data_IF_965119221209
#
_entry.id   IF_965119221209
#
_cell.length_a   1.000
_cell.length_b   1.000
_cell.length_c   1.000
_cell.angle_alpha   90.00
_cell.angle_beta   90.00
_cell.angle_gamma   90.00
#
_symmetry.space_group_name_H-M   'P 1'
#
loop_
_entity.id
_entity.type
_entity.pdbx_description
1 polymer ?
#
# COMPACT_ATOMS: atom_id res chain seq x y z
N UNK A 1 43.37 7.19 0.24
CA UNK A 1 42.83 8.37 0.96
C UNK A 1 41.53 9.33 -0.01
N UNK A 2 40.63 8.82 0.24
CA UNK A 2 39.24 9.07 -0.92
C UNK A 2 38.47 8.19 -1.76
N UNK A 3 37.67 7.28 -0.42
CA UNK A 3 36.14 8.06 -0.20
C UNK A 3 35.62 8.80 -2.18
N UNK A 4 34.34 7.81 -2.21
CA UNK A 4 33.41 7.33 -1.31
C UNK A 4 32.57 6.57 -2.18
N UNK A 5 32.06 5.55 -2.08
CA UNK A 5 30.85 4.49 -2.19
C UNK A 5 30.27 5.27 -3.20
N UNK A 6 30.49 4.91 -4.55
CA UNK A 6 29.48 5.79 -5.51
C UNK A 6 28.22 4.47 -5.66
N UNK A 7 27.53 4.48 -4.83
CA UNK A 7 26.10 3.37 -4.29
C UNK A 7 25.54 3.85 -5.62
N UNK A 8 24.83 3.82 -6.75
CA UNK A 8 23.92 3.73 -7.17
C UNK A 8 22.92 4.14 -6.41
N UNK A 9 22.32 5.10 -6.75
CA UNK A 9 20.93 5.00 -5.85
C UNK A 9 20.14 3.74 -6.41
N UNK A 10 20.11 3.19 -5.48
CA UNK A 10 19.08 2.10 -4.99
C UNK A 10 18.04 2.76 -5.42
N UNK A 11 16.66 2.41 -6.92
CA UNK A 11 15.62 2.26 -7.22
C UNK A 11 14.63 2.78 -5.80
N UNK A 12 14.64 4.24 -5.13
CA UNK A 12 14.06 3.85 -3.95
C UNK A 12 12.33 3.53 -4.74
N UNK A 13 11.82 2.50 -4.52
CA UNK A 13 10.75 1.88 -4.66
C UNK A 13 9.92 2.81 -3.55
N UNK A 14 9.75 4.24 -3.65
CA UNK A 14 8.38 5.09 -3.13
C UNK A 14 7.97 4.56 -4.61
N UNK A 15 7.08 3.39 -4.13
CA UNK A 15 5.36 3.56 -4.80
C UNK A 15 4.96 4.41 -4.29
N UNK A 16 4.89 5.62 -4.85
CA UNK A 16 4.21 6.78 -5.14
C UNK A 16 2.55 6.52 -5.25
N UNK A 17 2.25 5.29 -4.34
CA UNK A 17 0.82 5.10 -4.13
C UNK A 17 0.00 6.03 -3.34
N UNK A 18 -0.63 7.12 -4.21
CA UNK A 18 -1.34 7.93 -3.65
C UNK A 18 -1.87 7.60 -2.43
N UNK A 19 -2.35 8.68 -0.70
CA UNK A 19 -3.46 8.51 -0.14
C UNK A 19 -4.25 7.91 -0.45
N UNK A 20 -4.97 6.96 0.67
CA UNK A 20 -6.03 6.51 0.19
C UNK A 20 -7.32 7.43 0.78
N UNK A 21 -8.35 7.72 0.22
CA UNK A 21 -9.45 8.58 0.46
C UNK A 21 -10.08 8.39 1.81
N UNK A 22 -10.57 9.21 2.90
CA UNK A 22 -11.58 8.35 3.80
C UNK A 22 -12.71 8.08 3.39
N UNK A 23 -13.18 7.96 2.20
CA UNK A 23 -14.10 6.64 1.75
C UNK A 23 -13.12 5.44 1.71
N UNK A 24 -12.64 5.03 1.31
CA UNK A 24 -11.56 4.27 1.05
C UNK A 24 -11.17 3.26 2.45
N UNK A 25 -10.93 4.50 2.81
CA UNK A 25 -10.47 3.93 4.45
C UNK A 25 -11.42 3.38 5.70
N UNK A 26 -12.83 4.05 5.09
CA UNK A 26 -13.87 3.57 6.22
C UNK A 26 -13.73 2.06 5.41
N UNK A 27 -14.26 1.94 4.21
CA UNK A 27 -14.29 0.71 3.50
C UNK A 27 -13.37 -0.34 3.83
N UNK A 28 -11.84 0.04 3.90
CA UNK A 28 -11.27 -1.33 4.33
C UNK A 28 -11.17 -1.50 5.91
N UNK A 29 -11.94 -0.36 6.91
CA UNK A 29 -12.13 -0.59 8.26
C UNK A 29 -13.35 -1.74 8.37
N UNK A 30 -14.44 -1.24 7.52
CA UNK A 30 -15.62 -2.40 7.39
C UNK A 30 -15.58 -3.69 6.87
N UNK A 31 -14.87 -3.26 5.72
CA UNK A 31 -14.47 -4.74 5.24
C UNK A 31 -13.67 -5.98 6.19
N UNK A 32 -12.54 -4.87 6.84
CA UNK A 32 -11.85 -5.82 7.53
C UNK A 32 -11.98 -6.54 8.89
N UNK A 33 -13.24 -5.59 9.47
CA UNK A 33 -14.18 -6.25 10.52
C UNK A 33 -15.37 -7.63 10.54
N UNK A 34 -15.91 -6.99 8.89
CA UNK A 34 -16.42 -8.37 8.34
C UNK A 34 -15.67 -9.25 7.77
N UNK A 35 -14.92 -9.63 6.87
CA UNK A 35 -14.10 -10.13 6.29
C UNK A 35 -12.62 -10.89 6.63
N UNK A 36 -12.37 -10.39 8.07
CA UNK A 36 -10.47 -10.05 8.50
C UNK A 36 -9.63 -10.35 7.41
N UNK A 37 -8.34 -10.72 7.88
CA UNK A 37 -7.18 -10.72 6.59
C UNK A 37 -7.50 -11.59 5.27
N UNK A 38 -8.80 -10.98 4.78
CA UNK A 38 -8.92 -11.54 3.47
C UNK A 38 -8.91 -9.82 2.63
N UNK A 39 -7.32 -9.85 2.38
CA UNK A 39 -6.98 -8.33 1.57
C UNK A 39 -7.34 -8.34 0.20
N UNK A 40 -7.32 -9.75 -0.57
CA UNK A 40 -7.69 -9.74 -1.77
C UNK A 40 -9.07 -9.60 -2.09
N UNK A 41 -10.23 -9.78 -1.08
CA UNK A 41 -11.45 -9.11 -1.36
C UNK A 41 -11.63 -8.03 -0.86
N UNK A 42 -11.30 -7.35 -0.17
CA UNK A 42 -11.27 -6.15 0.77
C UNK A 42 -10.99 -5.48 -0.68
N UNK A 43 -9.42 -5.24 -1.54
CA UNK A 43 -8.92 -4.44 -2.85
C UNK A 43 -9.90 -4.62 -3.66
N UNK A 44 -10.34 -6.01 -3.88
CA UNK A 44 -11.44 -5.92 -4.86
C UNK A 44 -12.56 -5.13 -4.78
N UNK A 45 -12.63 -4.39 -3.62
CA UNK A 45 -13.71 -3.35 -3.47
C UNK A 45 -13.36 -2.36 -3.64
N UNK A 46 -11.86 -1.69 -4.03
CA UNK A 46 -11.25 -0.34 -4.01
C UNK A 46 -10.63 -0.10 -5.58
N UNK A 47 -10.94 0.55 -6.19
CA UNK A 47 -10.66 0.38 -7.70
C UNK A 47 -9.06 1.12 -7.81
N UNK A 48 -7.94 0.78 -8.00
CA UNK A 48 -6.96 1.42 -8.29
C UNK A 48 -5.88 0.75 -6.73
N UNK A 49 -6.56 0.13 -6.22
CA UNK A 49 -5.79 -0.64 -5.00
C UNK A 49 -5.49 -2.37 -4.69
N UNK A 50 -4.42 -2.47 -4.39
CA UNK A 50 -4.14 -3.87 -4.83
C UNK A 50 -3.95 -4.45 -3.29
N UNK A 51 -4.28 -5.66 -3.12
CA UNK A 51 -4.00 -6.49 -1.99
C UNK A 51 -2.93 -5.75 -0.62
N UNK A 52 -2.10 -5.78 -1.54
CA UNK A 52 -1.02 -4.87 -1.05
C UNK A 52 -1.34 -4.15 -0.20
N UNK A 53 -2.00 -2.88 -0.84
CA UNK A 53 -2.04 -1.51 -0.41
C UNK A 53 -2.72 -1.65 0.45
N UNK A 54 -3.76 -2.71 0.54
CA UNK A 54 -4.80 -2.81 1.66
C UNK A 54 -4.38 -2.95 3.16
N UNK A 55 -3.38 -3.92 2.59
CA UNK A 55 -2.55 -4.81 3.94
C UNK A 55 -1.98 -4.06 4.53
N UNK A 56 -0.59 -3.10 3.63
CA UNK A 56 0.21 -1.80 4.16
C UNK A 56 -0.53 -0.81 4.85
N UNK A 57 -1.96 -0.53 4.37
CA UNK A 57 -2.80 0.54 5.36
C UNK A 57 -2.88 0.82 6.53
#
# INVERSE_FOLDING_TARGET
MHSSKEFLTESHFSIKRGAFQEDEVDLIVRLHRLLGNRWSLVASRIPGRTANDVKNY
#
